data_IF_184988373467
#
_entry.id   IF_184988373467
#
_cell.length_a   1.000
_cell.length_b   1.000
_cell.length_c   1.000
_cell.angle_alpha   90.00
_cell.angle_beta   90.00
_cell.angle_gamma   90.00
#
_symmetry.space_group_name_H-M   'P 1'
#
loop_
_entity.id
_entity.type
_entity.pdbx_description
1 polymer ?
#
# COMPACT_ATOMS: atom_id res chain seq x y z
N UNK A 1 0.60 14.56 -0.65
CA UNK A 1 1.67 14.04 -0.80
C UNK A 1 2.06 13.91 -2.20
N UNK A 2 3.66 14.08 -2.10
CA UNK A 2 4.36 14.17 -3.12
C UNK A 2 5.18 13.03 -3.74
N UNK A 3 5.11 12.31 -4.14
CA UNK A 3 5.62 11.05 -4.52
C UNK A 3 6.88 11.11 -5.30
N UNK A 4 8.03 11.19 -4.48
CA UNK A 4 9.47 11.05 -5.45
C UNK A 4 10.07 10.04 -6.68
N UNK A 5 10.45 10.45 -7.63
CA UNK A 5 10.13 10.17 -9.15
C UNK A 5 11.35 8.72 -9.49
N UNK A 6 12.03 8.15 -8.14
CA UNK A 6 13.34 7.74 -8.52
C UNK A 6 13.09 5.95 -8.37
N UNK A 7 11.84 5.82 -7.58
CA UNK A 7 12.00 4.49 -6.82
C UNK A 7 10.69 3.89 -6.85
N UNK A 8 10.17 2.39 -7.61
CA UNK A 8 8.91 2.03 -7.89
C UNK A 8 8.68 1.44 -6.24
N UNK A 9 7.95 2.41 -6.03
CA UNK A 9 6.70 2.21 -4.56
C UNK A 9 5.61 1.53 -5.17
N UNK A 10 5.50 0.29 -4.48
CA UNK A 10 4.40 -0.47 -4.49
C UNK A 10 2.98 0.00 -3.72
N UNK A 11 3.57 0.72 -2.09
CA UNK A 11 2.62 0.91 -1.47
C UNK A 11 3.27 2.51 -0.89
N UNK A 12 2.92 3.50 -0.67
CA UNK A 12 3.46 4.45 0.31
C UNK A 12 1.57 5.13 1.46
N UNK A 13 2.36 5.13 2.24
CA UNK A 13 1.29 5.78 3.98
C UNK A 13 1.71 7.02 4.58
N UNK A 14 0.74 7.72 4.41
CA UNK A 14 0.85 8.75 5.36
C UNK A 14 0.23 8.98 6.61
N UNK A 15 0.60 9.17 7.37
CA UNK A 15 -0.35 9.40 8.88
C UNK A 15 -0.25 10.95 9.22
N UNK A 16 -1.17 11.91 9.45
CA UNK A 16 -1.55 12.95 9.64
C UNK A 16 -2.22 12.95 10.92
N UNK A 17 -1.55 13.44 11.92
CA UNK A 17 -2.76 13.80 13.21
C UNK A 17 -2.97 14.93 13.39
N UNK A 18 -4.15 15.49 13.64
CA UNK A 18 -4.91 16.63 13.73
C UNK A 18 -4.84 17.48 14.81
N UNK A 19 -5.27 18.56 15.65
CA UNK A 19 -5.21 18.85 16.60
C UNK A 19 -6.14 18.70 17.69
N UNK A 20 -7.19 18.30 17.12
CA UNK A 20 -8.29 17.47 18.20
C UNK A 20 -8.47 15.99 18.19
N UNK A 21 -6.88 15.48 17.96
CA UNK A 21 -6.76 14.65 18.06
C UNK A 21 -7.57 13.32 17.20
N UNK A 22 -8.15 13.39 15.92
CA UNK A 22 -8.44 12.61 14.98
C UNK A 22 -7.08 12.40 13.92
N UNK A 23 -7.08 11.34 13.28
CA UNK A 23 -5.98 10.90 12.48
C UNK A 23 -6.21 10.62 10.79
N UNK A 24 -5.79 11.29 9.92
CA UNK A 24 -5.92 10.89 9.10
C UNK A 24 -5.07 10.28 8.18
N UNK A 25 -5.62 8.86 7.42
CA UNK A 25 -4.79 7.86 7.16
C UNK A 25 -5.04 8.15 5.49
N UNK A 26 -3.74 8.02 5.14
CA UNK A 26 -3.30 8.67 2.99
C UNK A 26 -2.81 7.45 2.52
N UNK A 27 -3.03 6.51 1.95
CA UNK A 27 -2.42 5.15 0.82
C UNK A 27 -2.35 6.03 -0.15
N UNK A 28 -0.96 5.77 -0.93
CA UNK A 28 -0.97 5.43 -2.61
C UNK A 28 -0.67 4.23 -3.30
N UNK A 29 -0.95 3.85 -3.96
CA UNK A 29 -0.68 2.07 -4.51
C UNK A 29 -0.38 2.51 -6.02
N UNK A 30 0.81 1.50 -6.20
CA UNK A 30 1.06 1.69 -7.71
C UNK A 30 -0.03 0.82 -8.08
N UNK A 31 -0.98 1.42 -9.21
CA UNK A 31 -1.92 1.15 -9.91
C UNK A 31 -1.76 0.23 -11.16
N UNK A 32 -0.28 -0.51 -11.11
CA UNK A 32 0.50 -1.27 -12.19
C UNK A 32 0.37 -2.36 -11.70
N UNK A 33 0.28 -2.81 -10.45
CA UNK A 33 0.84 -3.91 -9.40
C UNK A 33 -1.15 -4.14 -8.50
N UNK A 34 -1.69 -3.35 -8.41
CA UNK A 34 -3.09 -3.19 -7.70
C UNK A 34 -4.07 -2.55 -8.39
N UNK A 35 -5.31 -3.36 -8.20
CA UNK A 35 -6.50 -2.94 -8.52
C UNK A 35 -7.19 -2.51 -6.86
N UNK A 36 -8.25 -1.30 -7.26
CA UNK A 36 -9.39 -1.24 -6.25
C UNK A 36 -9.78 -1.96 -5.61
N UNK A 37 -10.14 -3.41 -5.64
CA UNK A 37 -10.46 -4.52 -4.70
C UNK A 37 -9.69 -5.12 -3.98
N UNK A 38 -7.84 -5.28 -4.45
CA UNK A 38 -6.64 -5.52 -3.98
C UNK A 38 -6.37 -4.64 -2.95
N UNK A 39 -6.67 -2.98 -2.91
CA UNK A 39 -6.43 -2.35 -2.26
C UNK A 39 -7.36 -1.94 -1.18
N UNK A 40 -8.93 -2.12 -1.19
CA UNK A 40 -9.86 -2.25 -0.37
C UNK A 40 -9.38 -3.49 0.72
N UNK A 41 -8.73 -4.73 0.04
CA UNK A 41 -8.73 -5.80 0.84
C UNK A 41 -7.69 -5.67 2.04
N UNK A 42 -6.57 -5.07 1.15
CA UNK A 42 -5.17 -4.43 1.77
C UNK A 42 -5.75 -3.56 3.19
N UNK A 43 -6.36 -2.75 2.91
CA UNK A 43 -7.02 -1.65 4.00
C UNK A 43 -7.90 -2.40 4.92
N UNK A 44 -8.30 -3.04 4.64
CA UNK A 44 -9.44 -3.82 5.58
C UNK A 44 -8.22 -5.02 6.63
N UNK A 45 -7.48 -5.96 5.84
CA UNK A 45 -6.43 -6.58 6.41
C UNK A 45 -5.51 -5.89 7.57
N UNK A 46 -5.58 -3.99 7.52
CA UNK A 46 -4.52 -3.90 7.71
C UNK A 46 -5.46 -3.15 9.19
N UNK A 47 -6.50 -2.96 8.83
CA UNK A 47 -7.15 -2.14 9.76
C UNK A 47 -7.60 -3.41 11.18
N UNK A 48 -7.68 -5.02 10.80
CA UNK A 48 -8.13 -5.81 11.20
C UNK A 48 -6.42 -6.32 12.12
N UNK A 49 -5.75 -5.78 11.55
CA UNK A 49 -4.31 -6.18 11.96
C UNK A 49 -4.25 -4.97 13.25
N UNK A 50 -3.94 -4.34 12.46
CA UNK A 50 -3.84 -2.85 13.76
C UNK A 50 -5.14 -3.44 15.30
N UNK A 51 -5.95 -3.74 15.18
CA UNK A 51 -7.04 -4.21 15.90
C UNK A 51 -6.46 -5.29 17.10
N UNK A 52 -5.18 -6.29 16.28
CA UNK A 52 -4.77 -7.55 17.00
C UNK A 52 -6.12 -8.62 16.43
N UNK A 53 -7.00 -8.73 15.80
CA UNK A 53 -8.04 -9.53 15.07
C UNK A 53 -7.65 -10.42 14.24
N UNK A 54 -7.86 -11.47 14.44
CA UNK A 54 -7.17 -12.60 13.70
C UNK A 54 -7.78 -12.69 12.37
N UNK A 55 -6.90 -12.84 11.47
CA UNK A 55 -7.29 -12.74 9.87
C UNK A 55 -7.62 -13.99 9.25
N UNK A 56 -8.40 -14.25 9.26
CA UNK A 56 -9.03 -15.56 8.27
C UNK A 56 -8.87 -15.65 6.87
N UNK A 57 -8.60 -14.71 6.02
CA UNK A 57 -8.56 -14.57 4.95
C UNK A 57 -7.04 -14.16 4.26
N UNK A 58 -6.65 -15.00 3.79
CA UNK A 58 -4.75 -14.45 3.49
C UNK A 58 -4.71 -14.17 2.00
N UNK A 59 -4.30 -13.06 1.30
CA UNK A 59 -4.40 -12.51 0.15
C UNK A 59 -3.79 -13.60 -0.67
N UNK A 60 -4.32 -14.16 -1.73
CA UNK A 60 -3.51 -14.88 -3.11
C UNK A 60 -3.19 -14.10 -4.02
N UNK A 61 -1.39 -14.18 -3.40
CA UNK A 61 -0.54 -13.37 -4.64
C UNK A 61 0.27 -14.24 -5.58
N UNK A 62 -0.65 -14.06 -6.89
CA UNK A 62 0.48 -14.78 -8.39
C UNK A 62 1.05 -13.57 -8.68
N UNK A 63 2.20 -14.13 -8.03
CA UNK A 63 3.69 -13.87 -8.20
C UNK A 63 4.58 -13.89 -9.59
N UNK A 64 3.33 -13.56 -10.69
CA UNK A 64 3.75 -13.27 -12.05
C UNK A 64 4.09 -12.22 -12.57
N UNK A 65 5.78 -12.01 -12.89
CA UNK A 65 6.12 -10.89 -13.59
C UNK A 65 6.70 -9.76 -13.08
N UNK A 66 7.26 -9.78 -12.02
CA UNK A 66 8.18 -8.39 -11.30
C UNK A 66 9.43 -8.91 -11.76
N UNK A 67 10.05 -8.02 -13.06
CA UNK A 67 11.43 -7.95 -13.27
C UNK A 67 11.64 -6.50 -13.11
N UNK A 68 12.76 -6.63 -11.78
CA UNK A 68 13.05 -5.17 -11.28
C UNK A 68 13.82 -4.61 -12.50
N UNK A 69 12.91 -3.53 -13.46
CA UNK A 69 13.71 -2.57 -14.19
C UNK A 69 14.79 -1.96 -13.85
N UNK A 70 16.04 -2.39 -14.08
CA UNK A 70 17.20 -1.96 -14.08
C UNK A 70 17.34 -0.24 -14.27
N UNK A 71 17.65 0.94 -13.56
CA UNK A 71 17.72 1.95 -14.06
C UNK A 71 18.67 2.16 -14.91
N UNK A 72 18.60 1.92 -16.77
CA UNK A 72 19.70 2.68 -17.53
C UNK A 72 20.53 3.45 -17.29
N UNK A 73 21.35 3.05 -16.55
CA UNK A 73 23.02 3.90 -16.47
C UNK A 73 23.38 4.30 -17.66
N UNK A 74 23.30 5.45 -17.52
CA UNK A 74 23.59 6.81 -18.26
C UNK A 74 25.24 6.79 -18.98
#
# INVERSE_FOLDING_TARGET
>A
MQIPKSVTHVLMKQVTELKCGSMIISCAFNHQLSDAYSMSMFLVAWAKHARLEKMSNLPIISALNFEPTTPSSL
#
